data_IF_857819547389
#
_entry.id   IF_857819547389
#
_cell.length_a   1.000
_cell.length_b   1.000
_cell.length_c   1.000
_cell.angle_alpha   90.00
_cell.angle_beta   90.00
_cell.angle_gamma   90.00
#
_symmetry.space_group_name_H-M   'P 1'
#
loop_
_entity.id
_entity.type
_entity.pdbx_description
1 polymer ?
#
# COMPACT_ATOMS: atom_id res chain seq x y z
N UNK A 1 14.91 3.90 -65.63
CA UNK A 1 15.13 4.33 -64.81
C UNK A 1 14.10 4.72 -63.77
N UNK A 2 13.81 3.65 -63.19
CA UNK A 2 12.09 3.64 -62.20
C UNK A 2 12.42 4.51 -60.69
N UNK A 3 12.04 5.78 -60.56
CA UNK A 3 12.02 6.46 -59.45
C UNK A 3 10.96 5.46 -58.59
N UNK A 4 11.73 5.22 -57.37
CA UNK A 4 11.29 4.45 -56.33
C UNK A 4 10.67 5.60 -54.87
N UNK A 5 9.56 5.96 -54.74
CA UNK A 5 8.78 7.09 -54.28
C UNK A 5 9.02 6.63 -52.62
N UNK A 6 9.65 6.87 -52.04
CA UNK A 6 9.69 6.57 -50.46
C UNK A 6 8.23 7.41 -49.52
N UNK A 7 7.22 6.65 -49.32
CA UNK A 7 6.11 6.90 -48.64
C UNK A 7 6.54 7.23 -47.43
N UNK A 8 6.73 8.14 -46.48
CA UNK A 8 7.18 8.12 -45.01
C UNK A 8 5.75 8.39 -44.11
N UNK A 9 5.58 6.98 -43.96
CA UNK A 9 4.26 6.39 -42.65
C UNK A 9 4.72 7.51 -41.42
N UNK A 10 3.61 8.49 -41.60
CA UNK A 10 3.49 9.60 -40.08
C UNK A 10 3.26 8.23 -39.03
N UNK A 11 3.56 7.70 -37.91
CA UNK A 11 3.03 7.65 -36.57
C UNK A 11 2.81 8.21 -35.79
N UNK A 12 1.05 8.41 -35.86
CA UNK A 12 0.97 9.63 -34.65
C UNK A 12 1.23 8.78 -33.24
N UNK A 13 1.65 9.30 -31.98
CA UNK A 13 2.15 8.60 -31.07
C UNK A 13 0.87 9.02 -30.23
N UNK A 14 0.28 7.41 -30.20
CA UNK A 14 -1.15 7.21 -29.47
C UNK A 14 -0.86 7.74 -28.21
N UNK A 15 -1.79 8.70 -27.67
CA UNK A 15 -1.99 8.99 -26.47
C UNK A 15 -2.09 7.54 -25.23
N UNK A 16 -1.09 7.00 -24.66
CA UNK A 16 -1.43 6.36 -23.88
C UNK A 16 -2.32 7.26 -22.98
N UNK A 17 -3.31 6.59 -22.42
CA UNK A 17 -4.30 7.00 -21.17
C UNK A 17 -3.11 6.73 -20.10
N UNK A 18 -2.91 7.71 -19.54
CA UNK A 18 -1.96 7.84 -18.00
C UNK A 18 -3.28 7.39 -17.12
N UNK A 19 -2.52 5.84 -16.89
CA UNK A 19 -3.84 4.96 -15.35
C UNK A 19 -3.09 6.03 -14.19
N UNK A 20 -4.23 5.60 -13.68
CA UNK A 20 -4.10 6.77 -12.14
C UNK A 20 -3.64 5.61 -11.26
N UNK A 21 -3.04 4.45 -11.80
CA UNK A 21 -2.94 3.24 -10.84
C UNK A 21 -1.50 2.86 -11.34
N UNK A 22 -0.56 2.55 -10.65
CA UNK A 22 1.00 1.84 -10.83
C UNK A 22 1.26 0.74 -10.06
N UNK A 23 1.95 -0.39 -10.55
CA UNK A 23 2.37 -1.64 -10.21
C UNK A 23 3.73 -1.01 -8.91
N UNK A 24 3.95 -1.47 -8.28
CA UNK A 24 4.88 -2.00 -7.03
C UNK A 24 5.31 -3.20 -6.86
N UNK A 25 6.43 -3.50 -6.15
CA UNK A 25 6.88 -4.62 -5.48
C UNK A 25 5.91 -4.80 -4.18
N UNK A 26 4.89 -3.99 -3.54
CA UNK A 26 4.26 -4.08 -2.68
C UNK A 26 2.19 -4.22 -2.76
N UNK A 27 2.47 -3.88 -4.31
CA UNK A 27 0.99 -3.60 -5.06
C UNK A 27 0.63 -2.43 -5.91
N UNK A 28 -0.63 -2.42 -6.36
CA UNK A 28 -0.98 -1.44 -7.20
C UNK A 28 -1.60 -0.16 -6.02
N UNK A 29 -0.92 0.70 -6.55
CA UNK A 29 -0.90 2.51 -5.82
C UNK A 29 -1.77 3.14 -6.59
N UNK A 30 -2.20 4.10 -6.12
CA UNK A 30 -2.72 5.53 -6.42
C UNK A 30 -1.46 6.42 -7.10
N UNK A 31 -1.20 7.17 -8.44
CA UNK A 31 -0.48 7.78 -8.70
C UNK A 31 -0.86 9.54 -8.88
N UNK A 32 -0.52 9.82 -8.74
CA UNK A 32 -0.48 11.95 -9.47
C UNK A 32 -0.50 11.59 -10.79
N UNK A 33 -0.81 12.85 -11.71
CA UNK A 33 -1.08 13.04 -13.19
C UNK A 33 0.47 13.29 -13.77
N UNK A 34 1.68 12.72 -12.82
CA UNK A 34 3.00 12.69 -12.81
C UNK A 34 3.46 11.64 -12.54
N UNK A 35 3.06 10.56 -12.64
CA UNK A 35 3.11 8.95 -11.99
C UNK A 35 3.72 8.87 -10.56
N UNK A 36 3.71 10.09 -9.55
CA UNK A 36 3.98 9.92 -8.61
C UNK A 36 3.28 9.56 -7.71
N UNK A 37 4.11 8.27 -6.70
CA UNK A 37 2.73 7.84 -5.69
C UNK A 37 2.52 8.74 -4.88
N UNK A 38 0.99 8.14 -3.99
CA UNK A 38 0.32 9.12 -3.32
C UNK A 38 0.47 8.05 -2.07
N UNK A 39 0.03 8.77 -1.23
CA UNK A 39 -0.02 8.34 0.22
C UNK A 39 -0.83 9.00 1.19
N UNK A 40 -1.65 8.43 2.09
CA UNK A 40 -2.71 9.10 3.07
C UNK A 40 -1.65 9.22 4.82
N UNK A 41 -2.35 9.79 5.53
CA UNK A 41 -1.62 10.65 6.76
C UNK A 41 -2.78 9.87 7.88
N UNK A 42 -2.10 8.88 8.29
CA UNK A 42 -2.95 8.48 9.47
C UNK A 42 -3.49 9.12 10.62
N UNK A 43 -2.58 10.44 10.67
CA UNK A 43 -2.72 11.23 12.16
C UNK A 43 -3.95 12.31 11.45
N UNK A 44 -4.07 12.15 9.99
CA UNK A 44 -5.83 13.20 9.04
C UNK A 44 -7.05 12.42 10.18
N UNK A 45 -7.59 13.13 10.82
CA UNK A 45 -9.11 13.43 10.99
C UNK A 45 -9.71 13.17 9.55
N UNK A 46 -11.16 12.00 9.52
CA UNK A 46 -11.66 12.08 8.15
C UNK A 46 -12.22 13.36 7.58
N UNK A 47 -11.95 13.85 6.61
CA UNK A 47 -12.20 15.22 5.70
C UNK A 47 -11.42 16.21 6.18
N UNK A 48 -10.38 16.27 6.88
CA UNK A 48 -9.40 17.46 7.09
C UNK A 48 -7.99 17.06 7.02
N UNK A 49 -7.19 17.66 6.79
CA UNK A 49 -5.99 17.31 7.01
C UNK A 49 -5.39 18.22 7.95
N UNK A 50 -4.42 17.90 8.75
CA UNK A 50 -3.11 18.37 10.34
C UNK A 50 -2.32 18.77 9.65
N UNK A 51 -1.66 18.37 8.29
CA UNK A 51 -0.63 18.23 7.66
C UNK A 51 -0.09 19.37 7.34
N UNK A 52 0.37 20.68 8.15
CA UNK A 52 0.58 22.17 7.50
C UNK A 52 2.26 22.46 7.92
N UNK A 53 2.64 23.53 7.44
CA UNK A 53 3.74 24.07 7.55
C UNK A 53 4.71 23.42 6.85
N UNK A 54 6.03 22.86 7.73
CA UNK A 54 7.30 21.99 7.53
C UNK A 54 6.70 20.58 6.73
N UNK A 55 5.26 20.34 7.80
CA UNK A 55 4.67 18.94 7.22
C UNK A 55 4.20 18.96 5.53
N UNK A 56 4.06 19.83 5.37
CA UNK A 56 3.39 19.96 3.74
C UNK A 56 4.22 20.76 2.90
N UNK A 57 5.95 20.66 3.41
CA UNK A 57 6.80 21.16 2.77
C UNK A 57 7.55 19.72 2.49
N UNK A 58 7.03 18.60 3.19
CA UNK A 58 8.07 17.33 2.63
C UNK A 58 6.95 16.25 2.26
N UNK A 59 5.62 16.73 2.47
CA UNK A 59 4.65 15.89 2.02
C UNK A 59 3.47 16.58 0.97
N UNK A 60 3.53 17.12 0.24
CA UNK A 60 3.04 18.29 -0.10
C UNK A 60 1.46 17.28 -0.62
N UNK A 61 0.44 18.58 -0.33
CA UNK A 61 -0.56 18.23 -0.36
C UNK A 61 -1.17 17.91 -1.95
N UNK A 62 -1.97 16.76 -2.56
CA UNK A 62 -2.54 16.77 -4.20
C UNK A 62 -3.54 17.42 -3.58
N UNK A 63 -3.55 19.15 -4.67
CA UNK A 63 -4.19 19.93 -4.68
C UNK A 63 -5.35 19.37 -5.69
N UNK A 64 -6.94 20.22 -5.58
CA UNK A 64 -7.76 19.66 -6.59
C UNK A 64 -7.37 20.34 -7.79
N UNK A 65 -6.51 21.32 -7.51
CA UNK A 65 -5.96 21.97 -9.33
C UNK A 65 -4.86 21.88 -9.45
N UNK A 66 -4.80 19.97 -9.43
CA UNK A 66 -3.49 19.63 -9.73
C UNK A 66 -4.08 19.06 -10.93
N UNK A 67 -3.61 18.75 -11.60
CA UNK A 67 -3.95 17.62 -13.00
C UNK A 67 -3.23 16.15 -12.75
N UNK A 68 -4.80 15.89 -11.99
CA UNK A 68 -5.09 14.78 -12.08
C UNK A 68 -5.69 13.71 -13.05
N UNK A 69 -5.34 12.69 -13.32
CA UNK A 69 -6.14 11.66 -14.31
C UNK A 69 -7.92 11.94 -14.19
N UNK A 70 -8.70 11.88 -15.48
CA UNK A 70 -10.00 12.33 -15.24
C UNK A 70 -10.67 11.01 -14.46
N UNK A 71 -9.75 10.30 -14.58
CA UNK A 71 -10.68 8.82 -14.03
C UNK A 71 -10.05 8.67 -12.18
N UNK A 72 -9.39 9.77 -11.48
CA UNK A 72 -9.65 10.06 -10.03
C UNK A 72 -10.98 11.32 -10.18
N UNK A 73 -11.86 11.84 -10.62
CA UNK A 73 -13.03 12.21 -10.62
C UNK A 73 -14.26 11.67 -10.89
N UNK A 74 -14.14 10.70 -11.76
CA UNK A 74 -15.24 9.03 -11.78
C UNK A 74 -15.12 8.46 -10.72
N UNK A 75 -14.24 8.05 -10.04
CA UNK A 75 -14.54 7.03 -9.24
C UNK A 75 -14.90 7.70 -7.70
N UNK A 76 -15.66 6.62 -7.23
CA UNK A 76 -16.87 6.97 -5.97
C UNK A 76 -15.88 7.35 -4.58
N UNK A 77 -14.88 6.63 -4.84
CA UNK A 77 -13.81 6.49 -3.49
C UNK A 77 -13.05 7.64 -3.32
N UNK A 78 -12.87 8.28 -4.45
CA UNK A 78 -12.34 10.05 -4.41
C UNK A 78 -13.31 10.91 -4.62
N UNK A 79 -12.65 11.78 -3.46
CA UNK A 79 -13.58 13.41 -2.83
C UNK A 79 -12.45 14.30 -2.89
N UNK A 80 -13.28 15.45 -1.98
CA UNK A 80 -12.01 16.19 -2.17
C UNK A 80 -12.24 16.76 -0.62
N UNK A 81 -11.57 17.49 -0.03
CA UNK A 81 -11.73 18.23 1.33
C UNK A 81 -11.18 19.57 1.11
N UNK A 82 -11.64 20.21 2.01
CA UNK A 82 -11.10 21.87 1.77
C UNK A 82 -10.63 21.73 3.32
N UNK A 83 -9.09 22.37 3.17
CA UNK A 83 -7.87 22.99 3.89
C UNK A 83 -7.96 24.34 4.68
N UNK A 84 -7.23 24.43 5.89
CA UNK A 84 -7.58 25.24 6.53
C UNK A 84 -7.41 26.70 6.02
N UNK A 85 -6.67 26.89 4.79
CA UNK A 85 -6.13 28.12 3.81
C UNK A 85 -7.16 27.68 3.14
N UNK A 86 -8.20 27.25 3.17
CA UNK A 86 -9.45 27.34 1.71
C UNK A 86 -8.99 26.37 0.34
N UNK A 87 -7.73 25.57 0.67
CA UNK A 87 -7.41 24.94 -0.85
C UNK A 87 -8.15 23.35 -1.19
N UNK A 88 -8.64 23.50 -1.93
CA UNK A 88 -9.33 21.78 -1.79
C UNK A 88 -8.27 21.14 -1.89
N UNK A 89 -8.26 19.69 -1.47
CA UNK A 89 -7.45 18.89 -1.58
C UNK A 89 -8.07 17.88 -2.08
N UNK A 90 -7.62 16.58 -2.73
CA UNK A 90 -8.06 15.02 -3.12
C UNK A 90 -8.33 14.17 -1.88
N UNK A 91 -8.72 13.48 -2.04
CA UNK A 91 -9.18 12.32 -0.52
C UNK A 91 -9.23 11.01 -0.90
N UNK A 92 -8.84 10.00 -0.89
CA UNK A 92 -9.32 8.70 -0.57
C UNK A 92 -10.03 8.08 0.12
N UNK A 93 -11.28 8.06 0.27
CA UNK A 93 -12.66 7.16 1.22
C UNK A 93 -12.15 8.66 2.27
N UNK A 94 -12.54 9.69 1.83
CA UNK A 94 -12.10 10.63 3.28
C UNK A 94 -11.09 10.92 3.72
N UNK A 95 -9.84 10.40 3.13
CA UNK A 95 -8.15 10.74 3.55
C UNK A 95 -7.85 11.55 2.42
N UNK A 96 -7.07 12.63 3.49
CA UNK A 96 -6.30 13.21 2.03
C UNK A 96 -5.16 12.70 1.85
N UNK A 97 -5.41 12.97 0.33
CA UNK A 97 -3.80 12.71 -0.37
C UNK A 97 -2.75 13.56 -0.71
N UNK A 98 -1.56 12.91 0.13
CA UNK A 98 -0.17 13.75 -0.35
C UNK A 98 0.62 12.90 -1.12
N UNK A 99 2.06 13.54 -1.75
CA UNK A 99 3.41 13.33 -2.02
C UNK A 99 3.95 12.92 -1.41
N UNK A 100 5.09 12.45 -1.47
CA UNK A 100 6.39 12.64 -1.04
C UNK A 100 7.38 13.64 -1.88
N UNK A 101 8.04 13.96 -0.85
CA UNK A 101 9.03 15.22 -1.62
C UNK A 101 10.18 14.77 -2.36
N UNK A 102 10.72 13.46 -1.86
CA UNK A 102 11.76 12.38 -2.23
C UNK A 102 11.31 11.35 -3.44
N UNK A 103 10.32 11.29 -3.53
CA UNK A 103 9.57 10.61 -4.71
C UNK A 103 9.88 11.27 -6.02
N UNK A 104 10.82 11.01 -7.36
CA UNK A 104 10.95 11.69 -8.31
C UNK A 104 10.54 10.72 -9.66
N UNK A 105 10.38 9.34 -9.88
CA UNK A 105 10.05 8.83 -10.84
C UNK A 105 8.91 7.89 -10.51
N UNK A 106 8.14 7.50 -11.26
CA UNK A 106 7.24 6.75 -11.40
C UNK A 106 7.41 5.15 -10.69
N UNK A 107 6.72 4.42 -9.96
CA UNK A 107 7.22 3.68 -9.05
C UNK A 107 7.80 4.02 -7.85
N UNK A 108 8.46 5.30 -7.64
CA UNK A 108 9.16 5.62 -6.21
C UNK A 108 7.72 5.47 -5.23
N UNK A 109 8.25 4.44 -3.88
CA UNK A 109 7.56 4.97 -2.67
C UNK A 109 8.43 5.20 -1.59
N UNK A 110 9.09 6.40 -1.89
CA UNK A 110 10.41 6.27 -0.74
C UNK A 110 9.81 6.46 0.70
N UNK A 111 8.44 7.37 0.68
CA UNK A 111 7.97 8.25 1.58
C UNK A 111 7.08 6.95 2.47
N UNK A 112 6.89 5.51 2.07
CA UNK A 112 5.85 4.49 2.40
C UNK A 112 6.40 4.20 3.67
N UNK A 113 5.54 4.12 4.70
CA UNK A 113 5.51 3.93 6.06
C UNK A 113 6.84 4.69 7.19
N UNK A 114 7.28 6.09 6.64
CA UNK A 114 7.96 7.09 7.33
C UNK A 114 7.34 7.41 8.76
N UNK A 115 8.12 6.71 9.62
CA UNK A 115 7.45 7.08 11.38
C UNK A 115 6.19 6.31 10.91
N UNK A 116 5.54 5.48 10.44
CA UNK A 116 4.39 4.24 10.74
C UNK A 116 3.16 5.02 10.26
N UNK A 117 3.31 6.33 10.00
CA UNK A 117 1.84 7.06 9.80
C UNK A 117 2.01 7.68 8.91
N UNK A 118 2.67 7.36 7.19
CA UNK A 118 2.33 7.35 5.84
C UNK A 118 2.34 5.83 5.13
N UNK A 119 1.00 5.27 5.32
CA UNK A 119 0.56 4.44 4.29
C UNK A 119 0.45 4.87 2.96
N UNK A 120 1.10 4.20 1.76
CA UNK A 120 0.80 4.26 0.46
C UNK A 120 -0.59 4.48 0.39
N UNK A 121 -1.44 5.13 -0.71
CA UNK A 121 -2.64 5.22 -0.84
C UNK A 121 -2.99 3.87 -1.98
N UNK A 122 -3.11 2.70 -1.76
CA UNK A 122 -3.43 1.30 -2.16
C UNK A 122 -4.49 1.49 -3.24
N UNK A 123 -4.42 0.84 -4.32
CA UNK A 123 -5.17 0.86 -5.23
C UNK A 123 -6.03 -0.78 -5.19
N UNK A 124 -5.54 -1.38 -4.41
CA UNK A 124 -6.23 -2.76 -3.81
C UNK A 124 -6.79 -2.62 -1.89
N UNK A 125 -6.67 -3.79 -1.86
CA UNK A 125 -7.85 -3.98 -0.43
C UNK A 125 -7.11 -4.70 0.05
N UNK A 126 -5.20 -5.01 0.01
CA UNK A 126 -4.55 -5.15 0.68
C UNK A 126 -4.51 -3.78 2.12
N UNK A 127 -4.67 -4.38 3.47
CA UNK A 127 -4.43 -3.81 4.81
C UNK A 127 -3.25 -3.83 5.39
N UNK A 128 -2.10 -4.61 4.86
CA UNK A 128 -0.78 -4.78 4.95
C UNK A 128 -0.17 -3.26 4.81
N UNK A 129 0.63 -2.68 5.73
CA UNK A 129 1.54 -1.51 5.22
C UNK A 129 3.10 -2.17 5.63
N UNK A 130 3.61 -0.86 5.04
CA UNK A 130 5.04 -0.85 5.13
C UNK A 130 5.22 0.18 6.53
N UNK A 131 6.40 -0.59 7.31
CA UNK A 131 6.77 0.38 8.35
C UNK A 131 8.28 0.81 8.22
N UNK A 132 8.86 2.27 8.25
CA UNK A 132 10.16 2.37 8.12
C UNK A 132 10.91 2.91 9.48
N UNK A 133 11.93 2.50 9.77
CA UNK A 133 12.57 2.61 10.89
C UNK A 133 14.03 3.70 10.59
N UNK A 134 13.90 4.41 9.70
CA UNK A 134 15.35 5.11 9.60
C UNK A 134 16.37 4.07 8.46
N UNK A 135 16.07 2.67 8.82
CA UNK A 135 17.21 2.02 8.65
C UNK A 135 16.92 1.01 7.29
N UNK A 136 15.70 0.46 7.28
CA UNK A 136 14.84 -0.83 6.41
C UNK A 136 13.04 -0.59 6.42
N UNK A 137 12.71 -0.68 5.51
CA UNK A 137 11.28 -0.88 5.37
C UNK A 137 10.71 -2.70 5.86
N UNK A 138 9.84 -2.92 6.10
CA UNK A 138 9.48 -3.99 6.49
C UNK A 138 7.86 -3.69 6.83
N UNK A 139 7.31 -5.34 6.37
CA UNK A 139 5.64 -5.14 6.63
C UNK A 139 5.08 -5.41 8.34
N UNK A 140 4.07 -4.59 7.72
CA UNK A 140 3.15 -4.49 9.56
C UNK A 140 1.53 -4.78 9.21
N UNK A 141 1.03 -5.17 10.39
CA UNK A 141 -0.52 -4.79 10.58
C UNK A 141 -0.73 -3.53 10.34
N UNK A 142 -2.51 -3.35 10.54
CA UNK A 142 -3.15 -1.81 10.23
C UNK A 142 -2.57 -1.27 11.73
N UNK A 143 -2.25 -2.28 12.71
CA UNK A 143 -2.01 -1.80 14.29
C UNK A 143 0.07 -1.29 14.19
N UNK A 144 0.48 -1.30 13.01
CA UNK A 144 2.18 -1.04 12.68
C UNK A 144 2.85 -2.45 13.86
N UNK A 145 1.98 -3.51 13.90
CA UNK A 145 3.01 -4.47 14.42
C UNK A 145 3.70 -5.52 13.30
N UNK A 146 5.01 -5.92 13.31
CA UNK A 146 5.76 -6.47 12.64
C UNK A 146 5.29 -7.63 11.79
N UNK A 147 5.35 -8.16 10.76
CA UNK A 147 5.00 -8.95 10.06
C UNK A 147 6.35 -10.32 9.69
N UNK A 148 5.74 -11.14 9.89
CA UNK A 148 6.83 -12.53 9.74
C UNK A 148 6.22 -13.90 9.58
N UNK A 149 7.08 -14.39 8.19
CA UNK A 149 6.69 -15.74 7.68
C UNK A 149 7.54 -16.89 8.68
N UNK A 150 6.97 -18.15 7.95
CA UNK A 150 7.15 -19.05 9.09
C UNK A 150 7.98 -19.76 7.63
N UNK A 151 9.33 -20.26 7.91
CA UNK A 151 9.70 -21.60 6.78
C UNK A 151 9.05 -22.47 7.27
N UNK A 152 8.45 -23.30 7.87
CA UNK A 152 7.97 -24.62 7.99
C UNK A 152 6.47 -24.71 7.33
N UNK A 153 6.01 -23.41 7.00
CA UNK A 153 4.79 -23.44 6.42
C UNK A 153 4.96 -23.77 4.60
N UNK A 154 3.59 -24.40 4.19
CA UNK A 154 3.68 -24.38 2.63
C UNK A 154 3.10 -23.23 2.32
N UNK A 155 3.88 -23.37 0.77
CA UNK A 155 2.71 -22.62 -0.09
C UNK A 155 1.38 -22.46 -0.06
N UNK A 156 0.88 -21.36 0.05
CA UNK A 156 -0.72 -20.96 0.48
C UNK A 156 -1.21 -22.07 1.67
N UNK A 157 -0.42 -22.53 2.69
CA UNK A 157 -0.99 -23.22 3.51
C UNK A 157 0.27 -23.12 4.78
N UNK A 158 -0.69 -22.56 5.58
CA UNK A 158 -0.02 -22.76 7.22
C UNK A 158 -0.14 -23.79 7.54
N UNK A 159 0.85 -23.99 8.67
CA UNK A 159 1.04 -24.98 9.52
C UNK A 159 1.09 -24.56 10.80
N UNK A 160 1.05 -23.64 11.39
CA UNK A 160 0.80 -22.99 12.77
C UNK A 160 -0.69 -22.99 13.13
N UNK A 161 -0.67 -23.95 14.26
CA UNK A 161 -1.76 -24.20 14.42
C UNK A 161 -1.86 -24.21 16.61
N UNK A 162 -2.94 -24.15 17.33
CA UNK A 162 -2.37 -24.72 18.83
C UNK A 162 -1.49 -23.87 19.22
N UNK A 163 -0.63 -24.56 19.92
CA UNK A 163 0.10 -23.98 20.71
C UNK A 163 1.08 -22.59 19.89
N UNK A 164 1.20 -23.26 18.36
CA UNK A 164 2.12 -22.17 17.90
C UNK A 164 1.49 -20.95 17.23
N UNK A 165 -0.12 -20.58 17.14
CA UNK A 165 -0.77 -19.85 17.25
C UNK A 165 -0.67 -18.82 17.68
N UNK A 166 -0.50 -19.17 19.42
CA UNK A 166 -0.44 -18.27 20.59
C UNK A 166 0.97 -17.43 20.45
N UNK A 167 1.60 -18.08 19.72
CA UNK A 167 2.76 -17.50 20.12
C UNK A 167 3.09 -16.38 18.84
N UNK A 168 2.37 -17.08 17.41
CA UNK A 168 2.59 -17.04 16.64
C UNK A 168 1.60 -16.08 16.05
N UNK A 169 0.59 -15.24 16.62
CA UNK A 169 -1.15 -14.93 16.05
C UNK A 169 -1.10 -14.88 14.59
N UNK A 170 -1.77 -15.70 13.58
CA UNK A 170 -2.33 -15.07 12.51
C UNK A 170 -2.47 -13.67 11.78
N UNK A 171 -2.20 -12.82 10.86
CA UNK A 171 -2.32 -11.81 10.58
C UNK A 171 -3.68 -12.02 9.79
N UNK A 172 -4.52 -11.92 10.66
CA UNK A 172 -6.03 -12.23 10.13
C UNK A 172 -6.19 -10.98 8.59
N UNK A 173 -7.33 -11.50 7.84
CA UNK A 173 -7.95 -10.59 6.97
C UNK A 173 -8.96 -9.62 7.60
N UNK A 174 -9.01 -8.76 7.71
CA UNK A 174 -10.47 -7.53 8.32
C UNK A 174 -12.05 -8.51 7.89
N UNK A 175 -12.75 -8.35 8.98
CA UNK A 175 -14.21 -8.51 8.63
C UNK A 175 -15.10 -8.24 7.93
N UNK A 176 -14.64 -7.13 7.78
CA UNK A 176 -15.41 -6.25 6.70
C UNK A 176 -14.54 -6.36 5.32
N UNK A 177 -13.43 -7.12 5.02
CA UNK A 177 -12.95 -6.94 3.57
C UNK A 177 -13.83 -8.80 3.84
N UNK A 178 -13.85 -9.90 4.74
CA UNK A 178 -14.20 -11.40 4.77
C UNK A 178 -16.09 -10.83 3.97
N UNK A 179 -16.62 -10.01 4.81
CA UNK A 179 -18.25 -9.73 4.35
C UNK A 179 -18.31 -9.66 3.15
N UNK A 180 -17.64 -8.78 2.89
CA UNK A 180 -17.51 -8.03 0.89
C UNK A 180 -17.52 -9.79 -0.15
N UNK A 181 -17.50 -10.63 0.49
CA UNK A 181 -17.01 -12.43 -0.03
C UNK A 181 -15.20 -12.16 -0.23
N UNK A 182 -14.81 -12.72 -0.05
CA UNK A 182 -13.00 -12.97 -0.31
C UNK A 182 -13.19 -12.97 -2.14
N UNK A 183 -13.74 -14.12 -2.94
CA UNK A 183 -13.52 -13.62 -4.20
C UNK A 183 -13.69 -12.25 -4.62
N UNK A 184 -14.32 -11.26 -4.12
CA UNK A 184 -14.32 -9.66 -4.46
C UNK A 184 -13.73 -8.82 -3.94
N UNK A 185 -12.59 -9.19 -2.93
CA UNK A 185 -11.21 -8.44 -2.96
C UNK A 185 -10.10 -8.65 -3.58
N UNK A 186 -9.66 -7.47 -3.93
CA UNK A 186 -8.67 -7.04 -4.70
C UNK A 186 -7.23 -6.94 -4.02
N UNK A 187 -6.21 -7.73 -4.78
CA UNK A 187 -5.03 -8.44 -3.52
C UNK A 187 -3.38 -8.75 -4.95
N UNK A 188 -2.94 -7.28 -4.69
CA UNK A 188 -1.67 -7.48 -5.61
C UNK A 188 -0.40 -7.50 -5.14
N UNK A 189 0.35 -7.36 -5.57
CA UNK A 189 1.87 -7.27 -5.14
C UNK A 189 2.75 -8.44 -4.43
N UNK A 190 2.49 -9.44 -4.47
CA UNK A 190 2.53 -10.57 -3.58
C UNK A 190 1.97 -11.03 -2.84
N UNK A 191 0.65 -10.36 -2.56
CA UNK A 191 -0.03 -10.43 -1.23
C UNK A 191 -1.32 -11.74 -2.05
N UNK A 192 -2.02 -12.02 -0.88
CA UNK A 192 -2.76 -13.28 -1.25
C UNK A 192 -3.66 -13.69 0.14
N UNK A 193 -4.35 -14.71 0.29
CA UNK A 193 -5.50 -14.73 1.09
C UNK A 193 -5.30 -16.22 0.97
N UNK A 194 -5.40 -17.09 2.44
CA UNK A 194 -5.58 -18.18 2.77
C UNK A 194 -6.92 -18.65 3.60
N UNK A 195 -7.48 -19.56 3.20
CA UNK A 195 -8.63 -20.09 4.22
C UNK A 195 -7.64 -20.90 5.45
N UNK A 196 -8.06 -20.41 6.84
CA UNK A 196 -7.31 -21.42 8.08
C UNK A 196 -8.63 -22.83 8.12
N UNK A 197 -8.40 -23.56 8.80
CA UNK A 197 -9.24 -24.33 9.10
C UNK A 197 -10.64 -23.91 10.43
N UNK A 198 -10.68 -22.96 10.73
CA UNK A 198 -10.90 -22.17 11.35
C UNK A 198 -11.95 -21.40 10.91
N UNK A 199 -11.87 -21.69 9.69
CA UNK A 199 -12.80 -20.43 8.45
C UNK A 199 -12.82 -18.97 8.44
N UNK A 200 -11.51 -18.56 9.18
CA UNK A 200 -10.67 -17.56 8.99
C UNK A 200 -10.12 -17.38 7.69
N UNK A 201 -9.99 -15.64 7.32
CA UNK A 201 -9.08 -16.27 6.50
C UNK A 201 -7.49 -15.04 6.84
N UNK A 202 -6.09 -15.93 6.27
CA UNK A 202 -4.88 -15.07 6.77
C UNK A 202 -4.36 -14.34 5.67
N UNK A 203 -3.90 -13.26 5.64
CA UNK A 203 -2.98 -12.51 4.55
C UNK A 203 -1.82 -13.75 4.57
N UNK A 204 -1.21 -13.19 3.32
CA UNK A 204 -0.31 -14.08 2.60
C UNK A 204 1.01 -12.91 1.82
N UNK A 205 1.95 -13.23 1.98
CA UNK A 205 2.82 -12.85 1.21
C UNK A 205 3.84 -13.25 0.41
N UNK A 206 3.71 -13.55 -0.91
CA UNK A 206 4.66 -14.23 -1.80
C UNK A 206 4.30 -15.87 -1.28
N UNK A 207 2.96 -16.35 -1.45
CA UNK A 207 2.45 -17.22 -0.81
C UNK A 207 2.92 -17.78 0.59
N UNK A 208 3.67 -17.09 1.39
CA UNK A 208 3.82 -17.33 3.02
C UNK A 208 2.71 -16.84 3.84
N UNK A 209 1.80 -17.70 4.73
CA UNK A 209 1.46 -16.51 5.49
C UNK A 209 1.74 -15.70 6.56
N UNK A 210 0.93 -14.79 7.16
CA UNK A 210 1.87 -13.85 7.89
C UNK A 210 1.42 -13.83 9.07
N UNK A 211 2.37 -13.49 10.24
CA UNK A 211 2.12 -13.41 11.37
C UNK A 211 2.50 -12.53 12.33
N UNK A 212 1.94 -12.56 13.55
CA UNK A 212 2.62 -11.30 14.43
C UNK A 212 3.32 -11.91 15.67
N UNK A 213 4.34 -11.48 16.44
CA UNK A 213 4.80 -12.25 17.73
C UNK A 213 4.41 -11.57 18.91
N UNK A 214 4.18 -12.94 19.65
CA UNK A 214 3.38 -12.49 21.35
C UNK A 214 3.64 -11.48 21.46
N UNK A 215 5.14 -11.16 21.71
CA UNK A 215 6.24 -10.28 22.78
C UNK A 215 6.14 -8.87 21.79
N UNK A 216 5.74 -8.35 20.80
CA UNK A 216 6.16 -7.41 19.80
C UNK A 216 4.53 -7.02 20.31
N UNK A 217 4.57 -5.58 20.95
CA UNK A 217 3.59 -5.12 21.89
C UNK A 217 3.77 -3.95 21.09
N UNK A 218 4.64 -3.42 20.82
CA UNK A 218 4.79 -1.84 20.41
C UNK A 218 5.46 -1.81 19.40
N UNK A 219 4.70 -0.46 18.42
CA UNK A 219 5.52 -0.27 17.10
C UNK A 219 6.40 -0.31 16.70
N UNK A 220 7.26 -0.56 16.12
CA UNK A 220 8.89 -0.95 15.46
C UNK A 220 9.43 -2.23 16.23
N UNK A 221 8.97 -2.96 17.14
CA UNK A 221 9.55 -4.39 17.58
C UNK A 221 9.28 -5.00 16.45
N UNK A 222 10.96 -5.73 16.22
CA UNK A 222 11.29 -6.81 15.87
C UNK A 222 11.41 -8.25 16.51
N UNK A 223 11.18 -8.50 17.22
CA UNK A 223 11.77 -8.80 18.11
C UNK A 223 11.78 -10.58 17.76
N UNK A 224 10.81 -11.18 16.85
CA UNK A 224 10.42 -12.37 16.40
C UNK A 224 11.35 -12.92 15.46
N UNK A 225 12.13 -11.54 14.64
CA UNK A 225 13.13 -12.07 13.73
C UNK A 225 13.96 -12.89 13.75
N UNK A 226 13.96 -13.93 13.14
CA UNK A 226 15.11 -15.37 13.78
C UNK A 226 14.79 -15.88 14.78
N UNK A 227 13.52 -15.97 15.33
CA UNK A 227 13.25 -16.92 16.37
C UNK A 227 13.37 -18.31 16.17
N UNK A 228 14.32 -19.09 16.46
CA UNK A 228 14.93 -20.46 16.42
C UNK A 228 15.51 -21.10 14.95
N UNK A 229 15.79 -19.61 14.42
CA UNK A 229 16.39 -19.45 12.87
C UNK A 229 15.16 -20.00 11.98
N UNK A 230 14.04 -19.89 12.14
CA UNK A 230 12.90 -20.13 11.02
C UNK A 230 11.53 -19.20 10.78
N UNK A 231 11.73 -18.25 11.94
CA UNK A 231 10.51 -16.89 11.74
C UNK A 231 11.83 -15.64 10.78
N UNK A 232 10.89 -15.00 10.00
CA UNK A 232 11.70 -14.26 9.58
C UNK A 232 11.00 -12.97 9.22
N UNK A 233 11.26 -12.08 9.79
CA UNK A 233 11.06 -10.41 9.36
C UNK A 233 10.71 -9.90 7.56
N UNK A 234 9.42 -9.64 7.05
CA UNK A 234 9.33 -9.12 5.85
C UNK A 234 10.29 -7.99 5.51
N UNK A 235 11.17 -7.99 4.75
CA UNK A 235 11.99 -6.48 4.82
C UNK A 235 11.55 -6.75 3.20
N UNK A 236 11.49 -5.08 2.86
CA UNK A 236 11.26 -4.64 1.53
C UNK A 236 12.71 -3.89 0.49
#
# INVERSE_FOLDING_TARGET
MKKLILSTLILAPMAYASTNITDTSIGEIYVDGAGKSLYTFTKDPAGKSVCTDDCETLWPPLLSSDKVSSQLSSNSEFSQVTRNDGSKQWALNGKPLYRWFKDKKEGDIYGAGVKGVWPLARADDVAVKLYNDGSRRYLVDDNNLSLYTFEKDKENQSVCYSDCEVKWPPAYVNSDLTQKGIDNIKVTGGFGVIQRKDDTYQWTFEGKPLYRWFKDTQVGETTGDGVKNVWHLITQ
#
